data_IF_964904741407
#
_entry.id   IF_964904741407
#
_cell.length_a   1.000
_cell.length_b   1.000
_cell.length_c   1.000
_cell.angle_alpha   90.00
_cell.angle_beta   90.00
_cell.angle_gamma   90.00
#
_symmetry.space_group_name_H-M   'P 1'
#
loop_
_entity.id
_entity.type
_entity.pdbx_description
1 polymer ?
#
# COMPACT_ATOMS: atom_id res chain seq x y z
N UNK A 1 16.28 4.32 13.17
CA UNK A 1 15.41 4.89 12.00
C UNK A 1 14.16 3.36 12.12
N UNK A 2 13.10 2.89 12.15
CA UNK A 2 12.26 2.35 12.44
C UNK A 2 11.57 2.12 10.32
N UNK A 3 11.18 0.80 10.25
CA UNK A 3 10.93 0.73 9.24
C UNK A 3 9.07 -0.77 8.94
N UNK A 4 8.71 0.01 8.05
CA UNK A 4 7.55 -0.20 7.89
C UNK A 4 7.86 -1.89 7.41
N UNK A 5 7.37 -3.22 7.35
CA UNK A 5 7.68 -4.22 6.94
C UNK A 5 6.49 -5.19 6.28
N UNK A 6 6.58 -5.15 5.40
CA UNK A 6 4.78 -5.54 5.06
C UNK A 6 4.96 -7.19 3.33
N UNK A 7 4.09 -8.16 4.28
CA UNK A 7 4.54 -9.45 3.37
C UNK A 7 3.12 -9.25 2.64
N UNK A 8 3.58 -9.40 1.03
CA UNK A 8 3.27 -9.27 0.13
C UNK A 8 2.37 -10.51 -0.14
N UNK A 9 2.66 -11.27 -0.08
CA UNK A 9 1.67 -12.59 -0.50
C UNK A 9 0.92 -13.19 0.78
N UNK A 10 1.10 -12.97 1.99
CA UNK A 10 0.55 -13.04 3.64
C UNK A 10 -0.67 -11.85 3.35
N UNK A 11 -0.60 -10.53 2.45
CA UNK A 11 -1.01 -9.53 2.80
C UNK A 11 -1.35 -9.17 3.86
N UNK A 12 -0.22 -9.14 4.48
CA UNK A 12 -0.51 -8.42 5.91
C UNK A 12 1.02 -7.56 6.58
N UNK A 13 0.82 -6.80 7.49
CA UNK A 13 2.27 -6.62 8.44
C UNK A 13 3.15 -7.63 9.18
N UNK A 14 4.29 -7.34 8.50
CA UNK A 14 4.83 -7.92 9.47
C UNK A 14 5.50 -7.11 10.70
N UNK A 15 5.59 -5.94 10.84
CA UNK A 15 5.96 -5.33 12.12
C UNK A 15 6.48 -3.94 11.91
N UNK A 16 6.47 -3.26 12.57
CA UNK A 16 7.76 -2.21 12.80
C UNK A 16 8.78 -2.65 13.25
N UNK A 17 9.99 -2.32 12.35
CA UNK A 17 11.31 -2.78 13.01
C UNK A 17 12.65 -1.87 12.90
N UNK A 18 13.16 -1.61 14.16
CA UNK A 18 14.58 -0.69 13.96
C UNK A 18 15.49 -1.25 13.09
N UNK A 19 16.24 -0.28 12.32
CA UNK A 19 17.32 -0.53 11.44
C UNK A 19 18.37 -1.33 11.98
N UNK A 20 18.45 -1.17 13.24
CA UNK A 20 19.72 -1.94 13.64
C UNK A 20 19.00 -3.75 14.26
N UNK A 21 18.29 -3.55 13.94
CA UNK A 21 17.65 -4.94 15.02
C UNK A 21 17.28 -6.43 13.97
N UNK A 22 17.18 -7.18 14.04
CA UNK A 22 16.63 -8.43 13.05
C UNK A 22 15.65 -8.66 13.31
N UNK A 23 14.75 -9.75 12.13
CA UNK A 23 13.50 -10.12 12.21
C UNK A 23 13.58 -11.56 11.37
N UNK A 24 13.03 -12.42 12.06
CA UNK A 24 12.76 -14.08 11.35
C UNK A 24 10.97 -14.31 11.00
N UNK A 25 11.39 -15.03 9.90
CA UNK A 25 10.24 -15.61 8.89
C UNK A 25 10.73 -17.24 9.01
N UNK A 26 9.71 -18.02 9.25
CA UNK A 26 9.59 -19.69 9.13
C UNK A 26 9.07 -20.05 7.60
N UNK A 27 9.76 -20.47 6.68
CA UNK A 27 9.46 -20.60 5.63
C UNK A 27 9.10 -22.72 5.72
N UNK A 28 7.93 -22.74 5.24
CA UNK A 28 7.35 -24.07 4.35
C UNK A 28 8.44 -24.46 3.28
N UNK A 29 8.49 -26.14 3.16
CA UNK A 29 9.24 -26.58 2.25
C UNK A 29 8.91 -25.92 0.92
N UNK A 30 9.77 -24.94 -0.03
CA UNK A 30 8.82 -24.50 -1.40
C UNK A 30 8.20 -23.40 -1.23
N UNK A 31 8.47 -22.91 -0.04
CA UNK A 31 7.82 -21.52 0.52
C UNK A 31 8.64 -20.26 -0.45
N UNK A 32 8.14 -19.32 -0.93
CA UNK A 32 8.40 -18.14 -1.17
C UNK A 32 7.92 -17.07 0.02
N UNK A 33 8.32 -16.18 0.72
CA UNK A 33 7.70 -14.85 1.12
C UNK A 33 8.64 -13.35 0.37
N UNK A 34 7.85 -12.85 0.19
CA UNK A 34 8.24 -11.55 0.06
C UNK A 34 7.62 -10.01 0.65
N UNK A 35 9.22 -9.64 0.73
CA UNK A 35 8.77 -8.79 1.40
C UNK A 35 8.87 -6.64 1.58
N UNK A 36 7.90 -6.30 1.33
CA UNK A 36 8.15 -4.74 1.43
C UNK A 36 8.23 -3.92 2.05
N UNK A 37 9.51 -3.54 1.91
CA UNK A 37 10.35 -2.73 3.36
C UNK A 37 10.33 -1.03 3.10
N UNK A 38 9.85 -0.48 3.25
CA UNK A 38 10.36 1.09 3.86
C UNK A 38 10.20 1.63 4.78
N UNK A 39 11.75 2.43 5.16
CA UNK A 39 11.76 3.78 5.80
C UNK A 39 10.11 4.22 6.28
N UNK A 40 9.65 3.94 7.77
CA UNK A 40 8.61 4.43 8.20
C UNK A 40 8.74 6.00 8.50
N UNK A 41 7.90 6.79 7.72
CA UNK A 41 7.39 8.03 8.07
C UNK A 41 6.59 8.45 8.79
N UNK A 42 7.20 9.98 9.07
CA UNK A 42 5.83 10.56 9.74
C UNK A 42 4.19 10.69 9.17
N UNK A 43 4.11 10.60 8.22
CA UNK A 43 2.81 10.60 7.77
C UNK A 43 2.08 9.43 6.42
N UNK A 44 1.01 9.42 6.45
CA UNK A 44 0.75 8.48 5.59
C UNK A 44 1.45 7.91 4.37
N UNK A 45 2.16 6.84 3.93
CA UNK A 45 2.95 6.61 3.16
C UNK A 45 2.55 5.32 2.05
N UNK A 46 2.87 5.12 0.68
CA UNK A 46 2.49 3.78 0.18
C UNK A 46 3.75 3.13 0.60
N UNK A 47 3.27 2.09 0.36
CA UNK A 47 4.41 0.68 0.73
C UNK A 47 4.28 -1.06 -0.27
N UNK A 48 2.90 -0.90 -0.91
CA UNK A 48 3.13 -2.16 -1.59
C UNK A 48 1.66 -1.81 -2.84
N UNK A 49 1.93 -2.18 -4.16
CA UNK A 49 0.70 -3.06 -4.62
C UNK A 49 0.31 -4.28 -4.62
N UNK A 50 -0.59 -4.94 -4.71
CA UNK A 50 -0.61 -6.24 -5.15
C UNK A 50 -0.44 -6.85 -6.57
N UNK A 51 0.68 -6.14 -7.23
CA UNK A 51 0.71 -6.47 -8.60
C UNK A 51 2.31 -6.39 -9.14
N UNK A 52 2.99 -7.41 -9.07
CA UNK A 52 4.37 -7.52 -9.74
C UNK A 52 5.21 -8.17 -8.55
N UNK A 53 6.15 -9.00 -8.50
CA UNK A 53 6.91 -8.90 -7.64
C UNK A 53 8.07 -8.02 -7.29
N UNK A 54 7.84 -7.04 -7.52
CA UNK A 54 8.34 -5.15 -7.74
C UNK A 54 6.98 -4.28 -6.91
N UNK A 55 6.23 -4.82 -6.68
CA UNK A 55 5.02 -4.34 -5.92
C UNK A 55 4.67 -2.45 -6.07
N UNK A 56 5.03 -2.35 -7.14
CA UNK A 56 4.38 -1.05 -7.45
C UNK A 56 5.78 -0.11 -8.28
N UNK A 57 6.48 -0.87 -8.42
CA UNK A 57 7.94 0.00 -9.19
C UNK A 57 7.50 -0.16 -11.10
N UNK A 58 6.51 -0.75 -11.41
CA UNK A 58 6.09 -0.97 -12.99
C UNK A 58 4.52 -0.24 -13.04
N UNK A 59 3.56 -0.43 -12.25
CA UNK A 59 2.41 -0.10 -12.01
C UNK A 59 1.93 1.25 -11.39
N UNK A 60 3.04 1.76 -10.29
CA UNK A 60 2.81 2.93 -9.99
C UNK A 60 4.12 3.94 -10.71
N UNK A 61 2.79 4.85 -10.88
CA UNK A 61 3.77 6.23 -11.54
C UNK A 61 4.47 7.12 -10.53
N UNK A 62 3.31 7.40 -9.70
CA UNK A 62 4.10 8.45 -8.85
C UNK A 62 3.27 8.69 -7.66
N UNK A 63 3.52 9.17 -6.66
CA UNK A 63 2.99 8.76 -4.85
C UNK A 63 3.60 10.21 -4.07
N UNK A 64 2.91 11.35 -3.48
CA UNK A 64 3.13 12.11 -2.95
C UNK A 64 2.36 12.22 -1.79
N UNK A 65 2.95 12.47 -0.84
CA UNK A 65 2.04 13.11 0.81
C UNK A 65 1.82 14.64 1.01
N UNK A 66 0.91 15.07 0.93
CA UNK A 66 0.82 16.48 0.89
C UNK A 66 0.05 16.87 2.58
N UNK A 67 1.08 17.36 3.23
CA UNK A 67 0.78 17.35 4.48
C UNK A 67 -0.44 18.92 5.33
N UNK A 68 -0.31 20.19 4.51
CA UNK A 68 -1.42 21.06 4.17
C UNK A 68 -2.53 20.64 3.92
N UNK A 69 -2.50 19.26 3.24
CA UNK A 69 -4.24 18.81 3.10
C UNK A 69 -4.48 17.45 3.48
N UNK A 70 -3.36 17.05 3.90
CA UNK A 70 -3.40 16.01 4.72
C UNK A 70 -3.61 14.61 4.00
N UNK A 71 -3.09 14.69 2.41
CA UNK A 71 -3.43 13.49 1.50
C UNK A 71 -2.76 13.01 1.06
N UNK A 72 -2.67 11.29 0.90
CA UNK A 72 -1.80 10.79 -0.11
C UNK A 72 -2.14 10.92 -1.50
N UNK A 73 -1.64 11.13 -2.31
CA UNK A 73 -1.99 10.95 -4.06
C UNK A 73 -1.28 10.21 -4.78
N UNK A 74 -1.42 9.25 -5.76
CA UNK A 74 -0.51 8.40 -6.71
C UNK A 74 -1.74 8.39 -7.98
N UNK A 75 -0.58 7.83 -9.00
CA UNK A 75 -0.29 7.77 -10.28
C UNK A 75 -0.58 6.19 -10.19
N UNK A 76 -1.44 5.47 -10.95
CA UNK A 76 -1.50 3.52 -10.94
C UNK A 76 -2.12 3.38 -12.61
N UNK A 77 -0.91 2.57 -13.15
CA UNK A 77 -1.59 1.69 -14.31
C UNK A 77 -2.22 0.39 -13.99
N UNK A 78 -3.91 0.77 -14.18
CA UNK A 78 -5.23 -0.52 -14.03
C UNK A 78 -5.38 -1.02 -14.91
N UNK A 79 -5.40 -2.59 -14.85
CA UNK A 79 -5.46 -2.85 -16.09
C UNK A 79 -7.13 -3.72 -15.80
N UNK A 80 -7.62 -3.23 -17.37
CA UNK A 80 -8.99 -4.14 -17.38
C UNK A 80 -9.49 -5.27 -16.43
N UNK A 81 -10.21 -5.22 -15.97
CA UNK A 81 -11.11 -6.53 -14.67
C UNK A 81 -10.45 -7.19 -14.53
N UNK A 82 -8.92 -6.74 -13.49
CA UNK A 82 -8.01 -7.26 -12.70
C UNK A 82 -8.31 -6.16 -11.77
N UNK A 83 -8.34 -6.75 -10.44
CA UNK A 83 -8.58 -6.41 -9.01
C UNK A 83 -7.07 -5.43 -8.60
N UNK A 84 -7.10 -4.24 -8.85
CA UNK A 84 -5.90 -3.44 -8.02
C UNK A 84 -5.77 -2.77 -6.50
N UNK A 85 -4.94 -2.76 -6.23
CA UNK A 85 -4.81 -2.94 -4.61
C UNK A 85 -3.55 -2.00 -4.49
N UNK A 86 -3.67 -1.08 -3.83
CA UNK A 86 -2.66 -0.27 -3.28
C UNK A 86 -2.45 -0.33 -1.67
N UNK A 87 -1.73 -0.58 -1.22
CA UNK A 87 -1.33 -0.86 0.25
C UNK A 87 -0.63 0.52 0.90
N UNK A 88 -1.24 1.06 1.68
CA UNK A 88 -0.79 2.54 2.30
C UNK A 88 -0.71 1.91 3.80
N UNK A 89 0.72 2.37 4.80
CA UNK A 89 0.95 2.50 6.17
C UNK A 89 0.15 3.74 6.39
N UNK A 90 -1.08 3.80 7.06
CA UNK A 90 -1.71 4.70 7.58
C UNK A 90 -0.40 5.71 8.68
N UNK A 91 0.34 4.94 9.56
CA UNK A 91 1.24 6.16 10.03
C UNK A 91 0.71 6.24 11.49
N UNK A 92 -0.37 5.85 12.01
CA UNK A 92 -1.13 6.70 13.01
C UNK A 92 -2.20 7.61 12.52
N UNK A 93 -2.83 7.94 11.67
CA UNK A 93 -4.33 8.60 10.86
C UNK A 93 -4.63 8.07 10.87
N UNK A 94 -6.40 8.44 10.64
CA UNK A 94 -7.37 7.75 9.96
C UNK A 94 -7.23 8.16 8.61
N UNK A 95 -8.17 7.67 7.64
CA UNK A 95 -8.78 7.08 6.45
C UNK A 95 -10.19 8.08 6.61
N UNK A 96 -9.95 9.65 6.06
CA UNK A 96 -11.60 10.18 5.89
C UNK A 96 -12.16 9.90 4.22
N UNK A 97 -11.58 10.25 3.59
CA UNK A 97 -12.02 9.87 2.21
C UNK A 97 -11.10 9.74 1.53
N UNK A 98 -12.01 8.89 0.00
CA UNK A 98 -11.05 8.11 -1.20
C UNK A 98 -12.05 8.81 -2.12
N UNK A 99 -10.64 9.28 -3.78
CA UNK A 99 -11.53 9.44 -4.91
C UNK A 99 -10.30 8.80 -5.73
N UNK A 100 -11.10 8.22 -6.90
CA UNK A 100 -10.44 7.58 -8.12
C UNK A 100 -10.97 7.99 -9.50
N UNK A 101 -9.78 8.76 -10.02
CA UNK A 101 -10.28 9.15 -11.76
C UNK A 101 -11.30 8.68 -12.58
N UNK A 102 -10.99 7.51 -12.15
CA UNK A 102 -11.65 6.46 -13.21
C UNK A 102 -11.65 4.80 -12.24
N UNK A 103 -13.21 4.16 -12.63
CA UNK A 103 -13.21 2.72 -12.22
C UNK A 103 -13.92 2.96 -11.00
N UNK A 104 -14.58 1.39 -9.92
CA UNK A 104 -15.17 1.28 -8.87
C UNK A 104 -14.05 1.26 -7.55
N UNK A 105 -14.32 1.98 -6.55
CA UNK A 105 -13.08 1.93 -5.88
C UNK A 105 -13.81 1.42 -3.77
N UNK A 106 -12.80 1.24 -2.91
CA UNK A 106 -13.05 0.83 -1.91
C UNK A 106 -11.79 0.92 -1.26
N UNK A 107 -11.95 1.60 0.06
CA UNK A 107 -10.68 1.79 1.04
C UNK A 107 -11.00 1.27 2.71
N UNK A 108 -10.50 0.24 2.65
CA UNK A 108 -10.16 -0.25 3.64
C UNK A 108 -9.37 -0.58 5.15
N UNK A 109 -9.21 -1.09 5.94
CA UNK A 109 -8.04 -0.95 7.37
C UNK A 109 -8.11 -2.24 6.90
N UNK A 110 -6.81 -3.32 6.89
CA UNK A 110 -6.52 -4.50 6.82
C UNK A 110 -6.90 -5.28 8.11
N UNK A 111 -7.65 -6.03 8.06
CA UNK A 111 -8.07 -6.97 9.45
C UNK A 111 -7.00 -7.43 10.50
N UNK A 112 -6.74 -7.40 11.71
CA UNK A 112 -5.55 -7.88 12.58
C UNK A 112 -4.32 -6.94 12.63
N UNK A 113 -4.47 -6.04 11.48
CA UNK A 113 -3.63 -5.14 11.21
C UNK A 113 -3.61 -3.30 11.79
N UNK A 114 -3.57 -2.98 12.64
CA UNK A 114 -3.71 -1.60 13.06
C UNK A 114 -2.61 -0.83 12.86
N UNK A 115 -3.07 -0.08 11.58
CA UNK A 115 -2.36 0.45 10.99
C UNK A 115 -1.91 0.47 9.26
N UNK A 116 -2.51 -0.80 8.68
CA UNK A 116 -2.31 -0.47 7.10
C UNK A 116 -3.94 -0.64 6.54
N UNK A 117 -3.90 0.03 5.14
CA UNK A 117 -5.21 0.04 4.66
C UNK A 117 -4.63 -0.14 3.28
N UNK A 118 -6.04 -0.83 2.69
CA UNK A 118 -6.11 -1.22 1.19
C UNK A 118 -7.14 -0.31 0.05
N UNK A 119 -6.47 0.34 -0.75
CA UNK A 119 -7.05 1.16 -1.63
C UNK A 119 -7.24 -0.09 -2.78
N UNK A 120 -8.34 -0.68 -3.22
CA UNK A 120 -8.87 -1.26 -4.09
C UNK A 120 -9.67 -0.41 -5.38
N UNK A 121 -9.11 -0.71 -6.36
CA UNK A 121 -9.49 -0.06 -7.64
C UNK A 121 -10.17 -0.98 -8.81
N UNK A 122 -11.25 -0.94 -9.16
CA UNK A 122 -11.63 -2.18 -10.55
C UNK A 122 -11.93 -1.01 -11.61
N UNK A 123 -11.56 -1.30 -13.18
CA UNK A 123 -11.84 -0.89 -14.06
C UNK A 123 -11.99 -1.80 -15.10
N UNK A 124 -13.07 -1.27 -15.73
CA UNK A 124 -13.56 -2.05 -16.88
C UNK A 124 -12.88 -1.98 -18.31
N UNK A 125 -11.66 -1.49 -18.46
CA UNK A 125 -10.79 -0.84 -19.63
C UNK A 125 -9.70 -0.65 -19.09
N UNK A 126 -8.63 -1.02 -19.84
CA UNK A 126 -6.99 -0.68 -19.04
C UNK A 126 -7.33 1.37 -18.79
N UNK A 127 -6.45 1.65 -17.92
CA UNK A 127 -6.53 3.23 -17.58
C UNK A 127 -5.14 3.26 -16.59
N UNK A 128 -4.82 4.86 -16.84
CA UNK A 128 -4.16 4.93 -15.34
C UNK A 128 -4.97 5.92 -14.77
N UNK A 129 -4.74 5.53 -13.27
CA UNK A 129 -6.21 5.88 -12.45
C UNK A 129 -5.38 7.16 -11.44
N UNK A 130 -5.78 8.44 -11.56
CA UNK A 130 -5.12 9.15 -10.31
C UNK A 130 -6.28 8.92 -9.22
N UNK A 131 -5.39 8.49 -8.00
CA UNK A 131 -6.01 8.44 -6.80
C UNK A 131 -5.47 9.42 -5.41
N UNK A 132 -6.70 9.72 -4.38
CA UNK A 132 -6.24 10.35 -3.70
C UNK A 132 -6.67 9.87 -2.21
N UNK A 133 -6.11 9.83 -1.29
CA UNK A 133 -6.71 9.26 -0.12
C UNK A 133 -6.62 10.42 1.14
N UNK A 134 -7.57 10.90 1.14
CA UNK A 134 -7.18 11.70 2.40
C UNK A 134 -7.48 11.49 3.91
N UNK A 135 -6.95 12.18 4.68
CA UNK A 135 -6.45 11.76 6.10
C UNK A 135 -6.92 12.49 7.14
N UNK A 136 -7.73 12.40 8.50
CA UNK A 136 -7.36 13.04 9.55
C UNK A 136 -6.47 12.66 10.63
#
# INVERSE_FOLDING_TARGET
>A
MIFNIYDFWNNGLVGLINGGDHFEQQLRPGEIRMMSVHAKENHPQFIATNRHIMQGYLDLKDCIWNSKKKTLKGVSDVIKDDTYKVIIATNGYQISTCNVSAGKYKVKMIEGNSGIAELIINTTKNATVNWEVKFK
#
